data_IF_443868895192
#
_entry.id   IF_443868895192
#
_cell.length_a   1.000
_cell.length_b   1.000
_cell.length_c   1.000
_cell.angle_alpha   90.00
_cell.angle_beta   90.00
_cell.angle_gamma   90.00
#
_symmetry.space_group_name_H-M   'P 1'
#
loop_
_entity.id
_entity.type
_entity.pdbx_description
1 polymer ?
#
# COMPACT_ATOMS: atom_id res chain seq x y z
N UNK A 1 -12.16 -3.31 3.19
CA UNK A 1 -12.08 -2.22 2.18
C UNK A 1 -11.50 -1.42 3.33
N UNK A 2 -12.67 -0.98 3.69
CA UNK A 2 -12.67 0.56 4.96
C UNK A 2 -11.18 -0.13 5.75
N UNK A 3 -11.21 -0.56 6.49
CA UNK A 3 -10.13 -1.28 7.14
C UNK A 3 -8.84 -1.40 6.61
N UNK A 4 -8.56 -1.47 5.16
CA UNK A 4 -7.34 -1.23 4.69
C UNK A 4 -6.93 0.32 4.44
N UNK A 5 -7.78 0.83 4.67
CA UNK A 5 -7.76 2.77 4.70
C UNK A 5 -7.45 3.18 5.84
N UNK A 6 -8.30 2.98 7.27
CA UNK A 6 -7.78 2.61 8.32
C UNK A 6 -6.19 2.38 9.03
N UNK A 7 -6.07 1.16 8.09
CA UNK A 7 -4.70 1.00 8.71
C UNK A 7 -3.52 1.83 7.99
N UNK A 8 -3.84 2.26 6.72
CA UNK A 8 -2.90 3.13 5.65
C UNK A 8 -2.66 4.51 6.66
N UNK A 9 -3.99 4.90 7.81
CA UNK A 9 -3.63 6.02 8.79
C UNK A 9 -2.76 5.57 9.16
N UNK A 10 -2.81 4.98 10.32
CA UNK A 10 -2.26 4.38 11.24
C UNK A 10 -0.88 3.78 10.68
N UNK A 11 -0.40 3.11 9.95
CA UNK A 11 1.00 3.20 9.08
C UNK A 11 1.46 4.50 8.99
N UNK A 12 0.52 6.11 8.49
CA UNK A 12 1.09 7.22 8.00
C UNK A 12 1.44 8.01 9.78
N UNK A 13 0.97 7.98 10.78
CA UNK A 13 0.66 8.01 12.00
C UNK A 13 2.27 7.50 12.73
N UNK A 14 2.35 5.96 12.72
CA UNK A 14 3.19 5.23 13.23
C UNK A 14 4.70 5.80 12.28
N UNK A 15 4.34 6.07 11.41
CA UNK A 15 5.87 6.96 10.78
C UNK A 15 6.22 8.28 11.06
N UNK A 16 5.26 9.00 11.28
CA UNK A 16 5.47 10.28 11.53
C UNK A 16 6.09 10.02 13.27
N UNK A 17 5.17 9.07 14.37
CA UNK A 17 6.02 9.00 15.65
C UNK A 17 7.29 8.58 15.46
N UNK A 18 7.78 7.49 14.51
CA UNK A 18 9.25 7.13 14.79
C UNK A 18 10.35 8.10 14.26
N UNK A 19 9.51 8.80 13.41
CA UNK A 19 10.49 10.14 12.97
C UNK A 19 10.48 10.92 13.90
N UNK A 20 9.42 11.65 14.43
CA UNK A 20 9.96 12.69 15.67
C UNK A 20 10.80 12.09 16.95
N UNK A 21 10.79 10.60 16.98
CA UNK A 21 11.75 10.43 18.41
C UNK A 21 12.76 9.25 18.44
N UNK A 22 12.91 8.56 17.38
CA UNK A 22 14.12 7.58 16.72
C UNK A 22 14.06 7.00 17.85
N UNK A 23 13.16 6.21 18.27
CA UNK A 23 13.44 4.81 19.13
C UNK A 23 12.70 3.96 18.87
N UNK A 24 13.53 2.76 19.53
CA UNK A 24 12.83 1.57 18.82
C UNK A 24 11.39 0.96 18.97
N UNK A 25 10.83 1.20 20.17
CA UNK A 25 9.42 1.30 20.31
C UNK A 25 8.70 1.74 19.57
N UNK A 26 8.83 3.15 18.67
CA UNK A 26 8.29 3.97 17.86
C UNK A 26 8.54 3.38 17.03
N UNK A 27 9.91 2.70 16.27
CA UNK A 27 10.07 2.12 14.85
C UNK A 27 8.57 0.67 14.93
N UNK A 28 8.61 -0.15 15.75
CA UNK A 28 7.69 -0.67 15.53
C UNK A 28 6.45 -0.53 15.84
N UNK A 29 5.99 0.87 15.44
CA UNK A 29 4.22 1.35 15.34
C UNK A 29 4.77 1.84 13.56
N UNK A 30 5.54 1.89 13.50
CA UNK A 30 5.79 2.14 11.78
C UNK A 30 5.51 0.95 11.30
N UNK A 31 6.79 -0.07 11.56
CA UNK A 31 6.93 -1.38 10.49
C UNK A 31 5.84 -2.41 10.71
N UNK A 32 5.65 -2.42 11.82
CA UNK A 32 4.44 -3.32 12.07
C UNK A 32 3.10 -3.16 11.35
N UNK A 33 2.42 -2.11 11.36
CA UNK A 33 1.02 -1.61 10.94
C UNK A 33 1.22 -1.65 9.24
N UNK A 34 2.31 -1.68 8.85
CA UNK A 34 2.70 -2.08 7.33
C UNK A 34 2.29 -3.17 6.96
N UNK A 35 2.91 -4.35 8.05
CA UNK A 35 2.41 -5.78 7.45
C UNK A 35 1.32 -6.20 7.71
N UNK A 36 0.75 -5.42 8.78
CA UNK A 36 -1.29 -5.84 8.94
C UNK A 36 -1.95 -4.97 8.53
N UNK A 37 -1.50 -3.79 7.43
CA UNK A 37 -2.45 -3.57 5.99
C UNK A 37 -2.50 -4.31 5.15
N UNK A 38 -0.91 -5.17 4.93
CA UNK A 38 -0.83 -6.33 3.73
C UNK A 38 -1.87 -7.43 4.27
N UNK A 39 -1.92 -7.70 5.45
CA UNK A 39 -2.50 -8.82 5.83
C UNK A 39 -4.09 -8.46 5.47
N UNK A 40 -4.49 -7.29 5.77
CA UNK A 40 -6.04 -7.01 5.68
C UNK A 40 -6.11 -6.93 4.17
N UNK A 41 -5.46 -6.55 3.42
CA UNK A 41 -5.25 -6.67 1.69
C UNK A 41 -5.15 -7.69 1.44
N UNK A 42 -4.21 -8.84 2.18
CA UNK A 42 -4.40 -10.05 1.38
C UNK A 42 -5.94 -11.05 1.79
N UNK A 43 -6.50 -10.38 3.13
CA UNK A 43 -7.65 -11.20 2.74
C UNK A 43 -8.59 -11.18 1.91
N UNK A 44 -8.45 -9.34 1.60
CA UNK A 44 -9.82 -8.53 0.86
C UNK A 44 -9.31 -9.45 -0.77
N UNK A 45 -8.41 -10.00 -1.05
CA UNK A 45 -8.04 -10.67 -2.27
C UNK A 45 -8.14 -12.01 -2.43
N UNK A 46 -8.37 -12.61 -1.15
CA UNK A 46 -8.99 -14.17 -0.78
C UNK A 46 -10.55 -14.02 -1.31
N UNK A 47 -11.39 -13.12 0.02
CA UNK A 47 -12.30 -13.10 0.07
C UNK A 47 -12.86 -12.13 -0.84
N UNK A 48 -12.82 -12.20 -1.84
CA UNK A 48 -13.77 -11.39 -3.06
C UNK A 48 -15.14 -11.59 -3.07
N UNK A 49 -15.80 -12.53 -2.69
CA UNK A 49 -17.25 -12.80 -3.17
C UNK A 49 -18.55 -12.48 -1.91
N UNK A 50 -19.70 -12.09 -1.58
CA UNK A 50 -20.62 -12.01 -1.15
C UNK A 50 -20.26 -13.29 -0.22
N UNK A 51 -20.64 -14.78 -0.59
CA UNK A 51 -20.63 -15.58 -0.05
C UNK A 51 -19.07 -15.67 0.55
N UNK A 52 -18.79 -15.85 2.19
CA UNK A 52 -17.41 -16.09 2.54
C UNK A 52 -17.30 -17.85 2.49
N UNK A 53 -16.12 -18.25 1.49
CA UNK A 53 -15.66 -19.21 0.55
C UNK A 53 -15.02 -19.86 1.59
N UNK A 54 -14.47 -19.51 2.68
CA UNK A 54 -13.55 -20.01 3.52
C UNK A 54 -14.05 -19.65 5.22
N UNK A 55 -14.76 -18.84 5.05
CA UNK A 55 -15.09 -18.77 6.78
C UNK A 55 -14.46 -18.45 7.39
N UNK A 56 -14.27 -18.60 8.95
CA UNK A 56 -13.21 -18.25 9.53
C UNK A 56 -11.77 -18.31 9.90
N UNK A 57 -11.73 -19.60 8.85
CA UNK A 57 -10.36 -19.64 8.97
C UNK A 57 -9.16 -19.16 7.72
N UNK A 58 -9.08 -18.28 6.95
CA UNK A 58 -8.47 -17.40 6.41
C UNK A 58 -8.69 -16.18 7.80
N UNK A 59 -8.64 -15.48 8.09
CA UNK A 59 -9.06 -14.48 8.94
C UNK A 59 -8.19 -15.24 10.12
N UNK A 60 -8.54 -16.25 10.84
CA UNK A 60 -7.55 -16.93 11.98
C UNK A 60 -6.08 -17.06 11.66
N UNK A 61 -5.90 -18.07 10.12
CA UNK A 61 -4.61 -18.10 9.26
C UNK A 61 -3.66 -16.85 9.10
N UNK A 62 -4.20 -15.68 9.01
CA UNK A 62 -3.91 -14.51 9.03
C UNK A 62 -3.27 -14.17 9.90
N UNK A 63 -4.53 -13.65 11.14
CA UNK A 63 -4.05 -13.42 12.35
C UNK A 63 -3.27 -13.99 12.98
N UNK A 64 -2.73 -15.06 13.12
CA UNK A 64 -1.98 -16.47 13.48
C UNK A 64 -0.84 -16.04 12.65
N UNK A 65 -0.64 -15.65 11.61
CA UNK A 65 0.55 -15.36 10.54
C UNK A 65 1.36 -14.11 11.48
N UNK A 66 0.52 -12.88 11.88
CA UNK A 66 0.47 -11.91 11.58
C UNK A 66 1.23 -11.43 13.24
N UNK A 67 0.52 -12.62 13.74
CA UNK A 67 1.30 -12.91 15.26
C UNK A 67 2.24 -12.92 15.23
N UNK A 68 2.09 -14.24 14.82
CA UNK A 68 3.54 -15.00 15.05
C UNK A 68 4.64 -14.18 14.30
N UNK A 69 4.45 -13.84 13.41
CA UNK A 69 5.72 -12.76 12.86
C UNK A 69 6.07 -11.62 14.18
N UNK A 70 5.38 -11.17 14.43
CA UNK A 70 5.25 -10.04 15.59
C UNK A 70 6.09 -10.37 16.90
N UNK A 71 5.65 -11.57 17.50
CA UNK A 71 6.49 -11.92 18.55
C UNK A 71 7.74 -12.35 17.95
N UNK A 72 8.06 -13.00 16.79
CA UNK A 72 9.66 -13.45 16.36
C UNK A 72 10.40 -12.04 16.11
N UNK A 73 9.72 -11.03 15.54
CA UNK A 73 10.14 -9.79 15.06
C UNK A 73 10.44 -9.22 16.30
N UNK A 74 10.06 -9.02 17.64
CA UNK A 74 10.10 -8.17 18.63
C UNK A 74 11.12 -9.11 19.55
N UNK A 75 11.02 -10.26 19.55
CA UNK A 75 12.02 -11.40 20.73
C UNK A 75 13.03 -11.61 20.17
N UNK A 76 13.34 -11.68 18.68
CA UNK A 76 14.71 -12.74 18.33
C UNK A 76 15.11 -12.33 16.63
N UNK A 77 14.26 -11.70 15.83
CA UNK A 77 15.05 -11.27 15.04
C UNK A 77 14.58 -10.11 14.30
N UNK A 78 14.99 -8.45 15.31
CA UNK A 78 14.93 -7.28 15.43
C UNK A 78 16.04 -6.94 14.83
N UNK A 79 15.78 -7.29 13.29
CA UNK A 79 16.74 -6.99 11.79
C UNK A 79 15.37 -6.30 10.73
N UNK A 80 15.82 -4.95 10.65
CA UNK A 80 14.53 -4.30 8.99
C UNK A 80 14.82 -4.99 7.84
N UNK A 81 15.75 -5.78 7.55
CA UNK A 81 16.34 -6.70 6.97
C UNK A 81 14.73 -7.66 6.85
N UNK A 82 14.74 -8.72 7.98
CA UNK A 82 13.63 -10.14 7.69
C UNK A 82 12.26 -9.02 8.25
N UNK A 83 12.39 -8.05 8.53
CA UNK A 83 10.59 -7.19 8.27
C UNK A 83 10.99 -7.01 6.98
N UNK A 84 11.59 -5.96 5.85
CA UNK A 84 11.43 -6.12 4.38
C UNK A 84 11.06 -7.34 3.92
N UNK A 85 11.70 -8.46 3.65
CA UNK A 85 11.59 -9.64 3.12
C UNK A 85 10.36 -10.31 3.48
N UNK A 86 9.60 -10.18 4.57
CA UNK A 86 8.28 -10.77 5.18
C UNK A 86 7.26 -10.11 4.59
N UNK A 87 7.47 -8.15 4.61
CA UNK A 87 6.43 -7.49 4.05
C UNK A 87 6.11 -7.56 2.27
N UNK A 88 7.77 -7.75 1.78
CA UNK A 88 7.56 -7.77 0.21
C UNK A 88 7.07 -8.84 0.12
N UNK A 89 7.18 -10.16 0.81
CA UNK A 89 6.69 -11.10 -0.08
C UNK A 89 5.08 -11.55 0.08
N UNK A 90 5.15 -11.25 1.57
CA UNK A 90 3.12 -10.69 1.69
C UNK A 90 2.22 -9.62 0.46
N UNK A 91 3.28 -8.64 -0.01
CA UNK A 91 2.56 -7.70 -1.11
C UNK A 91 2.60 -8.70 -2.50
N UNK A 92 3.88 -9.01 -2.97
CA UNK A 92 3.99 -9.74 -3.81
C UNK A 92 2.80 -11.37 -3.65
N UNK A 93 2.23 -12.06 -2.68
CA UNK A 93 1.84 -13.19 -2.93
C UNK A 93 0.25 -12.57 -2.91
N UNK A 94 -0.02 -11.27 -2.26
CA UNK A 94 -1.52 -10.29 -2.03
C UNK A 94 -1.19 -9.82 -3.68
N UNK A 95 -0.28 -9.26 -4.38
CA UNK A 95 -0.57 -8.49 -5.91
C UNK A 95 -1.00 -9.75 -7.03
N UNK A 96 -0.33 -11.18 -6.63
CA UNK A 96 -0.82 -11.95 -7.64
C UNK A 96 -1.84 -12.57 -7.34
N UNK A 97 -2.41 -12.91 -6.34
CA UNK A 97 -3.78 -13.05 -5.59
C UNK A 97 -4.84 -12.12 -6.28
N UNK A 98 -4.83 -10.56 -6.12
CA UNK A 98 -5.80 -9.48 -7.15
C UNK A 98 -5.32 -10.06 -8.28
N UNK A 99 -4.32 -9.87 -8.97
CA UNK A 99 -3.80 -9.75 -10.35
C UNK A 99 -4.98 -11.34 -10.93
N UNK A 100 -4.80 -12.39 -10.11
CA UNK A 100 -5.60 -13.21 -10.70
C UNK A 100 -7.12 -13.41 -10.49
N UNK A 101 -7.32 -12.41 -9.35
CA UNK A 101 -8.72 -12.44 -9.49
C UNK A 101 -9.54 -11.85 -10.59
N UNK A 102 -8.85 -10.20 -11.13
CA UNK A 102 -9.29 -9.79 -11.80
C UNK A 102 -8.97 -9.90 -13.15
N UNK A 103 -7.82 -11.44 -13.75
CA UNK A 103 -8.17 -12.29 -14.36
C UNK A 103 -9.62 -12.95 -15.16
N UNK A 104 -10.11 -12.96 -13.91
CA UNK A 104 -11.24 -13.90 -13.96
C UNK A 104 -12.40 -13.40 -14.01
N UNK A 105 -12.65 -11.67 -14.06
CA UNK A 105 -13.74 -11.03 -14.53
C UNK A 105 -13.32 -10.34 -15.73
N UNK A 106 -14.81 -10.34 -16.57
CA UNK A 106 -14.90 -10.11 -17.63
C UNK A 106 -15.67 -8.39 -17.86
N UNK A 107 -14.24 -7.51 -17.83
CA UNK A 107 -14.62 -6.25 -17.42
C UNK A 107 -14.65 -5.42 -18.89
N UNK A 108 -15.38 -4.31 -18.55
CA UNK A 108 -15.70 -3.39 -19.67
C UNK A 108 -14.16 -2.67 -20.08
N UNK A 109 -14.31 -2.15 -20.96
CA UNK A 109 -13.22 -1.34 -21.34
C UNK A 109 -12.83 -0.07 -20.67
N UNK A 110 -13.48 0.98 -20.10
CA UNK A 110 -13.52 1.29 -19.04
C UNK A 110 -12.70 1.12 -17.71
N UNK A 111 -13.31 -0.52 -17.52
CA UNK A 111 -12.92 -0.90 -16.39
C UNK A 111 -11.64 -1.08 -15.69
N UNK A 112 -11.44 -1.63 -17.61
CA UNK A 112 -9.99 -2.08 -17.78
C UNK A 112 -8.83 -0.93 -17.65
N UNK A 113 -9.48 0.07 -18.23
CA UNK A 113 -8.52 1.28 -18.64
C UNK A 113 -8.35 1.88 -16.72
N UNK A 114 -9.32 1.86 -15.97
CA UNK A 114 -8.92 2.47 -14.99
C UNK A 114 -8.21 1.53 -14.15
N UNK A 115 -8.26 0.10 -14.10
CA UNK A 115 -7.58 -0.87 -13.54
C UNK A 115 -6.24 -1.27 -13.69
N UNK A 116 -5.78 -0.78 -15.04
CA UNK A 116 -4.50 -0.84 -15.48
C UNK A 116 -3.68 0.51 -14.81
N UNK A 117 -4.51 1.74 -15.04
CA UNK A 117 -4.33 3.02 -14.17
C UNK A 117 -3.65 3.02 -13.34
N UNK A 118 -4.11 2.48 -11.87
CA UNK A 118 -4.67 2.13 -10.65
C UNK A 118 -3.26 1.52 -10.58
N UNK A 119 -3.09 0.17 -11.04
CA UNK A 119 -1.75 -0.50 -10.67
C UNK A 119 -0.31 -0.36 -11.39
N UNK A 120 -0.27 0.50 -12.28
CA UNK A 120 0.91 0.74 -12.87
C UNK A 120 0.90 2.37 -11.77
N UNK A 121 0.04 3.10 -11.53
CA UNK A 121 0.62 4.19 -10.46
C UNK A 121 1.01 3.92 -9.44
N UNK A 122 0.71 2.18 -9.03
CA UNK A 122 0.61 1.67 -7.60
C UNK A 122 2.23 0.87 -7.80
N UNK A 123 2.72 0.37 -8.87
CA UNK A 123 3.49 -0.39 -9.25
C UNK A 123 5.35 0.80 -9.49
N UNK A 124 4.61 2.03 -10.11
CA UNK A 124 5.44 2.87 -10.29
C UNK A 124 6.01 3.72 -8.86
N UNK A 125 4.95 3.61 -7.95
CA UNK A 125 4.85 4.73 -7.01
C UNK A 125 5.88 3.97 -5.84
N UNK A 126 5.82 2.27 -5.88
CA UNK A 126 6.23 1.30 -4.70
C UNK A 126 7.73 1.16 -5.62
N UNK A 127 7.65 1.09 -6.49
CA UNK A 127 9.06 0.82 -7.01
C UNK A 127 10.14 1.76 -6.92
N UNK A 128 9.63 2.69 -7.47
CA UNK A 128 10.20 4.30 -7.32
C UNK A 128 10.26 4.29 -6.04
N UNK A 129 9.82 4.58 -5.14
CA UNK A 129 10.25 4.82 -3.81
C UNK A 129 10.91 3.87 -3.28
N UNK A 130 11.27 2.48 -3.25
CA UNK A 130 11.96 1.38 -3.24
C UNK A 130 13.60 2.14 -3.66
N UNK A 131 13.41 2.12 -5.04
CA UNK A 131 14.41 2.80 -5.96
C UNK A 131 15.39 4.22 -4.75
N UNK A 132 14.38 4.83 -4.70
CA UNK A 132 14.82 6.42 -4.03
C UNK A 132 15.30 6.11 -2.36
N UNK A 133 14.53 5.25 -2.00
CA UNK A 133 15.07 4.74 -0.57
C UNK A 133 16.45 3.86 -0.93
N UNK A 134 16.87 3.43 -1.95
CA UNK A 134 18.22 2.85 -1.93
C UNK A 134 19.10 3.14 -2.29
N UNK A 135 19.00 4.80 -3.21
CA UNK A 135 19.55 5.39 -3.30
C UNK A 135 19.85 6.64 -1.87
N UNK A 136 19.15 6.46 -1.71
CA UNK A 136 19.34 7.58 0.02
C UNK A 136 20.41 6.81 1.00
N UNK A 137 20.11 5.43 1.34
CA UNK A 137 20.80 4.16 1.55
C UNK A 137 22.61 4.49 1.43
N UNK A 138 22.65 4.26 -0.20
CA UNK A 138 24.24 4.14 -1.01
C UNK A 138 24.58 5.78 -0.68
N UNK A 139 24.13 6.53 -1.16
CA UNK A 139 24.69 8.05 -0.69
C UNK A 139 24.61 8.67 0.12
N UNK A 140 24.15 8.34 1.21
CA UNK A 140 23.76 9.06 2.68
C UNK A 140 24.82 10.17 2.48
N UNK A 141 25.77 9.67 2.54
CA UNK A 141 27.45 10.79 3.14
C UNK A 141 27.45 11.73 2.39
N UNK A 142 27.59 11.02 1.05
CA UNK A 142 27.31 12.25 -0.38
C UNK A 142 26.14 13.06 -0.13
N UNK A 143 24.85 13.02 -0.03
CA UNK A 143 23.70 13.33 -0.24
C UNK A 143 23.71 14.89 1.40
N UNK A 144 23.90 14.11 2.65
CA UNK A 144 24.01 15.21 3.76
C UNK A 144 25.03 16.09 3.38
N UNK A 145 26.46 15.83 2.64
CA UNK A 145 27.71 16.71 2.48
C UNK A 145 26.81 17.90 1.26
N UNK A 146 25.97 17.43 0.15
CA UNK A 146 25.14 18.41 -0.69
C UNK A 146 24.37 19.16 0.09
N UNK A 147 23.72 18.57 1.05
CA UNK A 147 22.52 19.18 1.73
C UNK A 147 23.13 20.04 2.48
N UNK A 148 24.14 20.16 3.16
CA UNK A 148 24.59 21.49 3.74
C UNK A 148 25.44 22.34 2.98
N UNK A 149 25.71 22.32 1.89
CA UNK A 149 26.60 23.29 0.45
C UNK A 149 25.26 23.89 -0.09
N UNK A 150 24.14 23.15 -0.22
CA UNK A 150 23.03 24.02 -0.89
C UNK A 150 22.04 24.62 -0.28
N UNK A 151 22.08 23.97 0.99
CA UNK A 151 21.36 25.16 1.94
C UNK A 151 19.65 25.19 1.82
N UNK A 152 19.02 25.86 2.93
CA UNK A 152 17.60 25.70 3.08
C UNK A 152 17.22 27.01 1.80
N UNK A 153 15.71 26.72 1.06
CA UNK A 153 15.11 25.64 1.21
C UNK A 153 15.66 24.50 0.11
N UNK A 154 16.32 24.62 -0.58
CA UNK A 154 16.48 23.38 -1.81
C UNK A 154 17.24 22.23 -1.04
N UNK A 155 17.67 22.15 0.19
CA UNK A 155 18.00 21.03 0.64
C UNK A 155 17.22 19.91 0.75
N UNK A 156 15.92 20.48 1.05
CA UNK A 156 15.24 19.67 1.52
C UNK A 156 14.40 18.69 -0.05
N UNK A 157 14.77 19.27 -1.06
CA UNK A 157 14.71 17.92 -2.20
C UNK A 157 15.98 16.89 -2.04
N UNK A 158 16.75 17.36 -1.41
CA UNK A 158 17.60 16.52 -1.60
C UNK A 158 17.28 15.35 -0.47
N UNK A 159 16.59 15.25 0.34
CA UNK A 159 15.64 14.31 1.65
C UNK A 159 15.19 13.33 0.91
N UNK A 160 16.00 12.12 0.47
CA UNK A 160 15.60 10.83 -0.86
C UNK A 160 14.42 10.50 0.24
N UNK A 161 14.81 10.04 1.56
CA UNK A 161 14.11 9.23 2.59
C UNK A 161 12.66 9.95 2.41
N UNK A 162 12.27 11.17 2.78
CA UNK A 162 10.89 11.99 2.81
C UNK A 162 10.53 11.52 1.21
N UNK A 163 10.80 11.50 -0.07
CA UNK A 163 10.37 10.97 -1.33
C UNK A 163 9.98 9.85 -1.42
N UNK A 164 10.63 8.77 -0.95
CA UNK A 164 10.49 6.99 -0.77
C UNK A 164 9.46 7.45 0.06
N UNK A 165 9.09 8.25 1.16
CA UNK A 165 7.67 8.14 2.00
C UNK A 165 6.25 8.21 0.87
N UNK A 166 6.37 9.32 0.45
CA UNK A 166 5.64 10.26 -0.29
C UNK A 166 4.99 9.26 -1.81
N UNK A 167 6.29 8.65 -2.14
CA UNK A 167 6.32 7.64 -3.11
C UNK A 167 5.41 6.31 -2.86
N UNK A 168 5.45 5.53 -1.72
CA UNK A 168 5.25 4.29 -1.21
C UNK A 168 3.86 4.92 -0.87
N UNK A 169 3.34 5.81 -0.25
CA UNK A 169 2.54 6.25 0.15
C UNK A 169 1.06 6.02 -0.62
N UNK A 170 1.77 6.65 -1.97
CA UNK A 170 0.81 6.93 -3.27
C UNK A 170 0.85 5.58 -3.99
N UNK A 171 2.02 4.75 -4.33
CA UNK A 171 1.65 3.56 -4.57
C UNK A 171 1.13 2.19 -3.95
N UNK A 172 1.13 2.50 -2.74
CA UNK A 172 0.04 1.28 -1.54
C UNK A 172 -1.56 2.46 -1.92
N UNK A 173 -1.12 3.37 -1.67
CA UNK A 173 -2.60 3.87 -2.17
C UNK A 173 -3.69 3.30 -3.08
N UNK A 174 -2.91 3.28 -4.64
CA UNK A 174 -3.07 2.99 -5.80
C UNK A 174 -3.41 1.53 -5.55
N UNK A 175 -2.46 0.57 -5.17
CA UNK A 175 -2.80 -0.55 -4.81
C UNK A 175 -4.13 -0.95 -3.94
N UNK A 176 -4.16 -0.22 -3.03
CA UNK A 176 -5.28 -0.65 -2.19
C UNK A 176 -7.11 -0.62 -3.08
N UNK A 177 -6.34 0.90 -3.69
CA UNK A 177 -7.94 0.99 -4.79
C UNK A 177 -8.06 0.38 -5.42
N UNK A 178 -6.82 -0.46 -6.53
CA UNK A 178 -6.65 -1.68 -7.76
C UNK A 178 -7.54 -2.38 -6.71
N UNK A 179 -6.88 -3.10 -5.78
CA UNK A 179 -8.03 -4.51 -4.89
C UNK A 179 -9.22 -4.01 -4.93
N UNK A 180 -9.73 -2.60 -4.30
CA UNK A 180 -11.15 -2.17 -4.08
C UNK A 180 -11.65 -2.47 -5.26
N UNK A 181 -10.98 -1.47 -6.44
CA UNK A 181 -12.32 -1.83 -7.79
C UNK A 181 -12.25 -3.14 -8.10
N UNK A 182 -11.53 -4.30 -8.21
CA UNK A 182 -11.63 -5.77 -8.49
C UNK A 182 -12.73 -5.98 -7.76
N UNK A 183 -12.73 -5.62 -6.28
CA UNK A 183 -13.73 -6.50 -5.69
C UNK A 183 -15.01 -5.86 -6.08
N UNK A 184 -15.16 -4.53 -6.16
CA UNK A 184 -16.24 -4.17 -6.83
C UNK A 184 -16.57 -4.86 -7.87
N UNK A 185 -16.29 -5.03 -8.77
CA UNK A 185 -16.38 -5.89 -10.48
C UNK A 185 -16.53 -6.94 -9.72
N UNK A 186 -15.82 -7.78 -8.92
CA UNK A 186 -16.25 -9.17 -8.41
C UNK A 186 -18.31 -9.80 -8.34
N UNK A 187 -18.38 -8.42 -7.21
CA UNK A 187 -19.63 -8.28 -7.03
C UNK A 187 -20.69 -7.62 -7.92
N UNK A 188 -19.72 -7.31 -8.99
CA UNK A 188 -21.49 -7.48 -10.31
C UNK A 188 -21.55 -5.65 -10.52
N UNK A 189 -20.50 -4.55 -9.27
CA UNK A 189 -21.37 -3.28 -9.37
C UNK A 189 -19.99 -1.99 -10.10
N UNK A 190 -19.21 -2.69 -10.69
CA UNK A 190 -18.46 -1.95 -11.12
C UNK A 190 -18.82 -1.06 -12.49
N UNK A 191 -20.16 -1.03 -13.21
CA UNK A 191 -21.07 -0.76 -13.81
C UNK A 191 -21.66 0.96 -13.05
N UNK A 192 -21.63 0.96 -11.77
CA UNK A 192 -22.28 2.06 -11.05
C UNK A 192 -20.81 3.20 -10.64
N UNK A 193 -19.78 2.48 -10.50
CA UNK A 193 -18.41 3.11 -9.80
C UNK A 193 -17.38 3.31 -11.27
N UNK A 194 -17.44 4.74 -10.65
CA UNK A 194 -16.08 5.36 -11.69
C UNK A 194 -14.78 6.02 -10.85
N UNK A 195 -13.40 5.71 -11.80
CA UNK A 195 -12.30 6.38 -10.77
C UNK A 195 -12.26 7.40 -11.75
N UNK A 196 -12.25 8.78 -10.81
CA UNK A 196 -11.70 9.99 -11.28
C UNK A 196 -10.35 10.36 -10.58
N UNK A 197 -9.63 11.05 -11.26
CA UNK A 197 -8.31 11.77 -10.94
C UNK A 197 -8.22 13.13 -10.51
N UNK A 198 -8.08 13.24 -9.39
CA UNK A 198 -8.04 14.50 -8.98
C UNK A 198 -6.04 15.22 -9.20
N UNK A 199 -6.22 16.07 -9.53
CA UNK A 199 -4.86 17.10 -10.22
C UNK A 199 -4.11 15.60 -11.40
N UNK A 200 -5.13 15.04 -11.79
CA UNK A 200 -4.53 13.92 -13.03
C UNK A 200 -3.58 12.81 -12.41
N UNK A 201 -3.49 12.88 -10.99
CA UNK A 201 -2.62 12.02 -10.05
C UNK A 201 -3.56 11.27 -9.25
N UNK A 202 -4.27 11.84 -8.30
CA UNK A 202 -5.00 11.13 -7.04
C UNK A 202 -6.22 10.11 -7.55
N UNK A 203 -6.35 9.14 -7.70
CA UNK A 203 -7.41 8.39 -7.87
C UNK A 203 -8.42 8.20 -7.08
N UNK A 204 -9.96 8.36 -7.20
CA UNK A 204 -10.35 7.79 -5.93
C UNK A 204 -11.80 7.63 -6.78
N UNK A 205 -12.62 6.46 -6.10
CA UNK A 205 -13.93 6.05 -6.40
C UNK A 205 -15.01 6.58 -6.54
N UNK A 206 -15.51 6.85 -7.01
CA UNK A 206 -17.16 7.71 -7.71
C UNK A 206 -18.05 6.75 -7.68
N UNK A 207 -19.47 7.10 -7.48
CA UNK A 207 -20.51 6.83 -7.62
C UNK A 207 -21.44 7.38 -9.32
N UNK A 208 -21.26 7.00 -10.08
CA UNK A 208 -21.84 7.06 -11.37
C UNK A 208 -23.06 8.13 -10.82
N UNK A 209 -23.41 9.33 -10.73
CA UNK A 209 -24.51 9.74 -10.61
C UNK A 209 -25.64 9.20 -11.63
N UNK A 210 -26.69 8.60 -11.65
CA UNK A 210 -28.03 8.63 -12.26
C UNK A 210 -28.55 9.82 -13.21
N UNK A 211 -28.26 9.21 -14.44
CA UNK A 211 -28.88 9.96 -15.51
C UNK A 211 -30.56 10.81 -14.94
N UNK A 212 -30.11 12.23 -14.57
CA UNK A 212 -31.49 12.52 -14.70
C UNK A 212 -32.19 12.51 -15.95
N UNK A 213 -33.13 11.48 -15.81
CA UNK A 213 -34.49 11.03 -16.73
C UNK A 213 -34.74 12.59 -16.90
N UNK A 214 -34.58 13.76 -17.77
CA UNK A 214 -35.64 14.81 -18.51
C UNK A 214 -36.86 14.31 -18.74
#
# INVERSE_FOLDING_TARGET
MLLCYIAMMFVGLGSLWFHATLKYTTQLLDELPMLYLTGLALYATIEVSKDIKYGIKVPIAITTYLVLFSIVYIRWLQTPVFHQIVFASTVLVTFINAAKRKTQLALSETSQKILRRAVTGGCVGMLGGFFVWNLDNLFCHQLRTYRTYVGAPWDAVLQLHGWWHILTAYGCYCLILWIHFIRIAWLGHDHLFTVKFHLGLVPQITLIAPKKTE
#
